data_IF_038268383856
#
_entry.id   IF_038268383856
#
_cell.length_a   1.000
_cell.length_b   1.000
_cell.length_c   1.000
_cell.angle_alpha   90.00
_cell.angle_beta   90.00
_cell.angle_gamma   90.00
#
_symmetry.space_group_name_H-M   'P 1'
#
loop_
_entity.id
_entity.type
_entity.pdbx_description
1 polymer ?
#
# COMPACT_ATOMS: atom_id res chain seq x y z
N UNK A 1 14.02 -41.83 23.61
CA UNK A 1 14.39 -41.97 21.54
C UNK A 1 13.29 -41.10 21.09
N UNK A 2 12.13 -41.42 21.84
CA UNK A 2 10.94 -40.58 21.26
C UNK A 2 10.64 -38.99 21.33
N UNK A 3 11.07 -38.87 22.25
CA UNK A 3 10.83 -37.14 23.07
C UNK A 3 11.65 -36.53 21.77
N UNK A 4 12.66 -36.90 21.22
CA UNK A 4 13.80 -35.80 20.62
C UNK A 4 12.82 -35.38 19.13
N UNK A 5 11.19 -36.25 19.10
CA UNK A 5 10.94 -35.53 17.75
C UNK A 5 9.55 -34.45 18.24
N UNK A 6 9.14 -34.33 19.52
CA UNK A 6 8.68 -33.92 19.83
C UNK A 6 9.08 -32.39 20.12
N UNK A 7 10.13 -32.38 19.77
CA UNK A 7 10.89 -30.89 20.05
C UNK A 7 10.80 -30.30 19.02
N UNK A 8 11.30 -31.44 18.02
CA UNK A 8 11.18 -30.62 16.23
C UNK A 8 10.27 -29.80 16.22
N UNK A 9 8.63 -31.03 16.39
CA UNK A 9 7.41 -30.19 15.89
C UNK A 9 7.03 -28.67 16.41
N UNK A 10 7.46 -28.43 17.79
CA UNK A 10 7.59 -27.81 18.43
C UNK A 10 8.28 -26.45 17.38
N UNK A 11 9.69 -26.52 16.99
CA UNK A 11 10.33 -25.44 16.92
C UNK A 11 9.78 -25.27 14.79
N UNK A 12 9.08 -26.04 14.70
CA UNK A 12 8.49 -25.71 13.15
C UNK A 12 7.13 -24.74 13.55
N UNK A 13 6.29 -24.98 14.68
CA UNK A 13 5.42 -24.41 14.40
C UNK A 13 5.22 -23.03 14.93
N UNK A 14 6.79 -22.86 15.59
CA UNK A 14 7.02 -20.92 15.83
C UNK A 14 7.54 -20.50 14.82
N UNK A 15 8.51 -20.92 13.51
CA UNK A 15 8.48 -20.78 13.00
C UNK A 15 7.69 -20.24 11.43
N UNK A 16 6.08 -20.12 11.88
CA UNK A 16 5.37 -19.85 11.21
C UNK A 16 4.91 -18.54 11.42
N UNK A 17 5.14 -18.43 12.18
CA UNK A 17 4.52 -16.78 13.24
C UNK A 17 4.88 -15.74 12.93
N UNK A 18 5.69 -15.67 11.88
CA UNK A 18 6.70 -14.52 11.75
C UNK A 18 5.34 -13.23 10.79
N UNK A 19 5.16 -12.32 11.14
CA UNK A 19 4.40 -11.06 10.75
C UNK A 19 4.91 -10.86 9.27
N UNK A 20 3.66 -10.85 7.81
CA UNK A 20 3.99 -9.82 7.04
C UNK A 20 4.90 -8.70 6.81
N UNK A 21 5.41 -8.75 6.19
CA UNK A 21 5.72 -7.06 5.93
C UNK A 21 5.22 -6.57 5.27
N UNK A 22 5.34 -4.86 5.81
CA UNK A 22 4.49 -3.66 4.69
C UNK A 22 4.51 -3.66 3.20
N UNK A 23 3.33 -3.78 3.19
CA UNK A 23 3.57 -3.72 1.40
C UNK A 23 3.30 -2.53 1.33
N UNK A 24 4.27 -1.51 0.02
CA UNK A 24 4.43 -0.27 0.16
C UNK A 24 4.36 -0.10 -1.34
N UNK A 25 4.79 -0.48 -2.26
CA UNK A 25 4.68 -0.70 -3.86
C UNK A 25 3.74 -2.13 -4.42
N UNK A 26 3.27 -1.95 -5.42
CA UNK A 26 2.78 -3.03 -6.46
C UNK A 26 3.02 -2.80 -7.68
N UNK A 27 3.31 -3.77 -8.49
CA UNK A 27 2.62 -3.21 -10.21
C UNK A 27 2.16 -4.97 -10.79
N UNK A 28 1.22 -4.55 -11.63
CA UNK A 28 0.09 -5.68 -11.71
C UNK A 28 1.27 -6.99 -12.74
N UNK A 29 0.97 -7.69 -12.82
CA UNK A 29 1.71 -8.91 -13.22
C UNK A 29 2.30 -8.46 -14.71
N UNK A 30 0.50 -7.96 -15.52
CA UNK A 30 1.15 -7.19 -16.85
C UNK A 30 2.14 -6.17 -16.85
N UNK A 31 2.22 -5.81 -16.37
CA UNK A 31 3.11 -3.96 -15.88
C UNK A 31 2.40 -3.02 -16.55
N UNK A 32 1.08 -2.87 -16.43
CA UNK A 32 0.22 -1.95 -16.67
C UNK A 32 0.10 -0.96 -15.67
N UNK A 33 0.20 -0.86 -14.62
CA UNK A 33 0.20 -0.10 -13.54
C UNK A 33 1.17 -0.04 -12.35
N UNK A 34 1.66 0.84 -11.78
CA UNK A 34 2.56 0.39 -10.72
C UNK A 34 1.90 1.36 -9.75
N UNK A 35 1.21 0.78 -8.09
CA UNK A 35 1.26 1.93 -7.29
C UNK A 35 2.37 2.05 -5.74
N UNK A 36 1.98 2.81 -5.36
CA UNK A 36 2.74 2.65 -4.10
C UNK A 36 2.66 3.53 -3.11
N UNK A 37 2.77 3.22 -1.78
CA UNK A 37 2.76 4.29 -0.46
C UNK A 37 4.22 4.97 0.10
N UNK A 38 5.21 4.76 -0.63
CA UNK A 38 6.62 4.91 -0.42
C UNK A 38 7.19 6.17 0.22
N UNK A 39 8.24 6.30 1.21
CA UNK A 39 8.69 7.12 1.74
C UNK A 39 9.98 7.74 1.10
N UNK A 40 10.13 8.91 0.34
CA UNK A 40 11.21 9.65 0.08
C UNK A 40 11.78 11.01 0.64
N UNK A 41 13.06 10.68 0.98
CA UNK A 41 13.28 11.91 2.17
C UNK A 41 12.21 12.17 2.72
N UNK A 42 12.00 11.40 3.64
CA UNK A 42 11.46 11.74 5.08
C UNK A 42 10.02 12.56 4.68
N UNK A 43 9.45 11.92 3.34
CA UNK A 43 7.94 12.48 2.42
C UNK A 43 6.98 11.23 2.58
N UNK A 44 5.86 11.21 2.86
CA UNK A 44 5.14 10.07 2.20
C UNK A 44 4.33 10.31 1.33
N UNK A 45 4.97 9.52 -0.45
CA UNK A 45 3.74 10.04 -1.32
C UNK A 45 3.13 8.79 -1.58
N UNK A 46 1.96 8.93 -2.18
CA UNK A 46 1.35 8.08 -2.69
C UNK A 46 0.91 8.46 -4.45
N UNK A 47 1.19 7.05 -4.68
CA UNK A 47 1.64 7.28 -6.26
C UNK A 47 0.92 6.29 -7.45
N UNK A 48 0.62 6.72 -8.23
CA UNK A 48 -0.12 5.73 -9.20
C UNK A 48 0.98 6.10 -10.55
N UNK A 49 0.83 5.02 -11.07
CA UNK A 49 1.50 5.02 -12.97
C UNK A 49 1.41 4.29 -13.81
N UNK A 50 1.21 4.72 -14.62
CA UNK A 50 0.37 3.70 -15.70
C UNK A 50 0.44 3.91 -17.42
N UNK A 51 0.39 3.12 -18.11
CA UNK A 51 0.62 3.86 -19.49
C UNK A 51 -0.98 3.23 -20.37
N UNK A 52 -1.93 2.38 -19.48
CA UNK A 52 -2.94 1.70 -20.03
C UNK A 52 -4.05 2.68 -19.99
N UNK A 53 -4.68 3.77 -19.36
CA UNK A 53 -5.39 4.25 -18.81
C UNK A 53 -5.64 5.90 -18.16
N UNK A 54 -6.53 6.40 -18.42
CA UNK A 54 -6.57 8.00 -18.20
C UNK A 54 -7.89 8.15 -17.40
N UNK A 55 -8.05 9.51 -16.93
CA UNK A 55 -9.07 9.69 -16.11
C UNK A 55 -8.47 9.93 -15.09
N UNK A 56 -9.50 9.69 -13.89
CA UNK A 56 -9.43 9.95 -12.58
C UNK A 56 -9.22 8.60 -11.59
N UNK A 57 -8.57 8.65 -10.76
CA UNK A 57 -8.24 7.80 -9.61
C UNK A 57 -8.77 7.85 -8.63
N UNK A 58 -9.33 7.37 -7.26
CA UNK A 58 -9.88 7.13 -6.13
C UNK A 58 -8.80 6.81 -5.56
N UNK A 59 -7.88 7.29 -4.56
CA UNK A 59 -7.35 6.94 -3.57
C UNK A 59 -7.75 6.57 -1.98
N UNK A 60 -7.93 5.74 -1.59
CA UNK A 60 -8.63 5.92 0.03
C UNK A 60 -7.49 5.45 0.55
N UNK A 61 -7.70 5.92 2.16
CA UNK A 61 -6.38 5.80 3.55
C UNK A 61 -7.26 5.58 4.22
N UNK A 62 -7.42 4.17 5.22
CA UNK A 62 -8.05 4.04 6.22
C UNK A 62 -7.04 4.31 7.03
N UNK A 63 -6.74 5.21 8.08
CA UNK A 63 -6.34 5.19 9.67
C UNK A 63 -6.20 4.34 10.81
N UNK A 64 -5.28 4.11 11.72
CA UNK A 64 -5.59 3.40 12.53
C UNK A 64 -6.63 2.88 13.23
N UNK A 65 -7.54 4.50 13.56
CA UNK A 65 -9.10 3.86 14.22
C UNK A 65 -9.49 3.73 12.87
N UNK A 66 -9.35 2.95 11.92
CA UNK A 66 -10.14 2.44 10.80
C UNK A 66 -11.55 3.37 10.07
N UNK A 67 -10.85 4.80 10.68
CA UNK A 67 -11.56 5.68 10.04
C UNK A 67 -10.87 5.82 8.20
N UNK A 68 -11.83 6.02 7.30
CA UNK A 68 -11.40 6.30 6.09
C UNK A 68 -12.17 7.05 5.02
N UNK A 69 -10.72 8.18 4.40
CA UNK A 69 -10.97 9.27 3.63
C UNK A 69 -10.54 8.70 1.81
N UNK A 70 -11.72 9.01 0.98
CA UNK A 70 -10.99 8.74 0.03
C UNK A 70 -11.04 10.19 -1.11
N UNK A 71 -10.10 10.16 -2.03
CA UNK A 71 -10.44 11.51 -3.24
C UNK A 71 -9.72 11.24 -4.56
N UNK A 72 -10.34 11.85 -5.24
CA UNK A 72 -9.97 11.18 -6.71
C UNK A 72 -9.28 11.80 -7.23
N UNK A 73 -8.10 12.07 -7.80
CA UNK A 73 -7.18 12.85 -8.62
C UNK A 73 -6.98 12.36 -10.31
N UNK A 74 -6.54 13.42 -10.77
CA UNK A 74 -6.88 13.62 -12.19
C UNK A 74 -5.48 12.52 -12.52
N UNK A 75 -4.83 12.08 -13.82
CA UNK A 75 -3.73 11.32 -14.05
C UNK A 75 -3.41 12.29 -14.81
N UNK A 76 -2.41 12.40 -14.99
CA UNK A 76 -1.56 13.99 -15.32
C UNK A 76 -0.53 13.23 -16.35
N UNK A 77 -0.62 13.24 -17.60
CA UNK A 77 0.73 12.51 -18.66
C UNK A 77 1.91 13.24 -17.90
N UNK A 78 2.94 12.08 -18.08
CA UNK A 78 4.28 12.06 -17.16
C UNK A 78 5.47 11.63 -18.33
N UNK A 79 5.86 12.24 -19.29
CA UNK A 79 6.74 10.69 -20.78
C UNK A 79 5.25 10.24 -20.81
N UNK A 80 5.56 9.11 -21.55
CA UNK A 80 4.80 7.89 -21.92
C UNK A 80 3.77 7.48 -20.77
N UNK A 81 4.21 7.58 -19.39
CA UNK A 81 3.00 7.42 -18.34
C UNK A 81 1.82 8.55 -18.38
N UNK A 82 1.06 7.95 -17.55
CA UNK A 82 0.24 8.83 -16.68
C UNK A 82 0.51 8.58 -15.18
N UNK A 83 0.27 9.41 -14.36
CA UNK A 83 0.38 9.15 -13.06
C UNK A 83 -0.06 10.46 -12.29
N UNK A 84 -0.29 9.54 -11.08
CA UNK A 84 -0.87 10.81 -9.68
C UNK A 84 0.21 10.58 -8.71
N UNK A 85 1.51 11.42 -8.50
CA UNK A 85 2.08 11.84 -7.29
C UNK A 85 1.85 12.54 -6.38
N UNK A 86 1.30 12.36 -4.82
CA UNK A 86 0.81 13.30 -4.29
C UNK A 86 1.75 12.98 -2.69
N UNK A 87 1.52 14.17 -1.94
CA UNK A 87 2.27 14.03 -0.06
C UNK A 87 0.77 13.55 0.25
N UNK A 88 0.70 12.52 1.23
CA UNK A 88 -0.24 12.38 1.68
C UNK A 88 -0.59 12.79 3.08
N UNK A 89 0.39 13.80 3.41
CA UNK A 89 -0.20 14.70 4.47
C UNK A 89 -0.77 15.42 4.11
N UNK A 90 -0.97 16.14 2.95
CA UNK A 90 -1.92 17.19 2.41
C UNK A 90 -3.07 17.17 1.48
N UNK A 91 -3.52 15.17 1.24
CA UNK A 91 -4.86 15.17 1.45
C UNK A 91 -5.30 14.52 2.06
N UNK A 92 -4.46 13.75 3.38
CA UNK A 92 -5.36 12.94 3.90
C UNK A 92 -4.92 13.35 5.65
N UNK A 93 -5.82 13.07 6.22
CA UNK A 93 -4.94 13.39 7.89
C UNK A 93 -4.36 12.33 8.45
N UNK A 94 -3.34 12.95 9.42
CA UNK A 94 -2.35 12.26 10.16
C UNK A 94 -2.78 11.89 11.30
N UNK A 95 -3.54 10.76 11.81
CA UNK A 95 -3.80 10.57 12.66
C UNK A 95 -3.24 10.10 13.68
N UNK A 96 -1.88 10.00 13.99
CA UNK A 96 -0.88 9.60 14.94
C UNK A 96 -0.40 8.32 14.42
N UNK A 97 0.15 7.94 15.56
CA UNK A 97 1.03 6.44 15.37
C UNK A 97 -0.05 5.44 14.88
N UNK A 98 0.53 4.38 13.93
CA UNK A 98 -0.09 3.00 13.31
C UNK A 98 0.18 2.70 12.26
N UNK A 99 -0.24 1.77 12.08
CA UNK A 99 -0.21 1.59 10.32
C UNK A 99 -1.97 1.62 9.66
N UNK A 100 -1.13 2.62 8.51
CA UNK A 100 -2.23 3.06 7.26
C UNK A 100 -2.53 2.21 6.11
N UNK A 101 -3.46 2.22 5.23
CA UNK A 101 -3.82 1.25 4.84
C UNK A 101 -4.53 2.17 3.57
N UNK A 102 -3.42 1.98 2.58
CA UNK A 102 -4.04 2.59 1.13
C UNK A 102 -4.95 1.62 -0.30
N UNK A 103 -6.08 2.20 -0.89
CA UNK A 103 -6.35 1.41 -1.86
C UNK A 103 -6.69 2.40 -3.03
N UNK A 104 -6.46 1.95 -4.05
CA UNK A 104 -6.44 2.72 -5.31
C UNK A 104 -7.56 1.93 -6.25
N UNK A 105 -8.54 2.98 -6.91
CA UNK A 105 -9.35 2.56 -7.50
C UNK A 105 -9.68 3.23 -8.81
N UNK A 106 -9.88 2.37 -9.91
CA UNK A 106 -10.30 2.75 -11.24
C UNK A 106 -11.73 2.63 -11.35
N UNK A 107 -12.28 3.89 -11.13
CA UNK A 107 -14.34 3.72 -11.05
C UNK A 107 -14.57 2.83 -9.41
N UNK A 108 -14.98 1.70 -10.19
CA UNK A 108 -15.24 0.82 -8.85
C UNK A 108 -13.94 -0.45 -8.88
N UNK A 109 -13.56 -0.29 -9.83
CA UNK A 109 -12.64 -1.35 -10.08
C UNK A 109 -11.10 -0.78 -9.12
N UNK A 110 -10.90 -2.12 -7.77
CA UNK A 110 -9.86 -2.21 -7.54
C UNK A 110 -8.15 -2.41 -8.37
N UNK A 111 -7.70 -1.04 -8.02
CA UNK A 111 -6.18 -1.65 -8.55
C UNK A 111 -4.84 -1.96 -7.71
N UNK A 112 -5.01 -3.31 -7.97
CA UNK A 112 -3.81 -4.15 -7.03
C UNK A 112 -4.21 -4.49 -5.32
N UNK A 113 -4.14 -4.79 -4.25
CA UNK A 113 -3.54 -5.14 -3.00
C UNK A 113 -3.68 -3.75 -2.66
N UNK A 114 -4.08 -3.79 -1.57
CA UNK A 114 -3.92 -2.52 -0.23
C UNK A 114 -2.53 -2.41 0.11
N UNK A 115 -2.25 -1.24 0.40
CA UNK A 115 -0.34 -0.94 0.49
C UNK A 115 -0.78 -0.85 1.85
N UNK A 116 0.67 -0.92 2.57
CA UNK A 116 0.19 -0.13 4.03
C UNK A 116 1.91 0.35 3.87
N UNK A 117 1.38 1.53 5.41
CA UNK A 117 2.34 2.20 5.77
C UNK A 117 2.75 2.51 7.51
N UNK A 118 3.09 2.26 7.66
CA UNK A 118 3.51 2.48 9.44
C UNK A 118 3.85 4.14 9.50
N UNK A 119 2.84 4.51 10.62
CA UNK A 119 3.49 6.29 10.72
C UNK A 119 4.12 5.79 12.35
N UNK A 120 5.69 6.41 12.58
CA UNK A 120 5.91 6.01 14.26
C UNK A 120 5.48 7.09 15.02
N UNK A 121 5.53 6.44 16.42
CA UNK A 121 4.67 7.58 16.95
C UNK A 121 5.62 8.82 17.70
#
# INVERSE_FOLDING_TARGET
MKLALVGAALVAALAVVAPAAAKVSYCSPTGDYCTSAAKLKGVRYLRISTFRFTGRVKICVRDPSAARVCHRFKLQKAGPLYQVKIIWKRHYPNRGPGTYRVTFFLGTTRLGPALTFTQPG
#
